data_IF_571795921099
#
_entry.id   IF_571795921099
#
_cell.length_a   1.000
_cell.length_b   1.000
_cell.length_c   1.000
_cell.angle_alpha   90.00
_cell.angle_beta   90.00
_cell.angle_gamma   90.00
#
_symmetry.space_group_name_H-M   'P 1'
#
loop_
_entity.id
_entity.type
_entity.pdbx_description
1 polymer ?
#
# COMPACT_ATOMS: atom_id res chain seq x y z
N UNK A 1 -41.66 17.12 65.59
CA UNK A 1 -41.65 15.55 64.74
C UNK A 1 -41.87 16.47 63.35
N UNK A 2 -41.29 16.11 62.40
CA UNK A 2 -41.18 16.13 60.62
C UNK A 2 -39.61 15.79 60.47
N UNK A 3 -39.37 14.94 60.19
CA UNK A 3 -37.93 15.09 59.36
C UNK A 3 -38.70 14.87 57.99
N UNK A 4 -38.25 15.70 56.48
CA UNK A 4 -38.63 15.69 55.55
C UNK A 4 -37.07 14.84 54.48
N UNK A 5 -37.89 13.31 54.37
CA UNK A 5 -36.97 12.60 53.53
C UNK A 5 -37.09 12.89 51.88
N UNK A 6 -35.98 13.59 51.36
CA UNK A 6 -35.81 13.18 49.62
C UNK A 6 -35.32 11.75 49.60
N UNK A 7 -36.33 11.45 48.49
CA UNK A 7 -35.84 10.37 47.58
C UNK A 7 -35.22 10.70 46.34
N UNK A 8 -33.99 9.67 46.22
CA UNK A 8 -33.49 10.01 44.93
C UNK A 8 -33.50 9.02 44.02
N UNK A 9 -34.45 9.13 42.92
CA UNK A 9 -34.25 8.28 41.69
C UNK A 9 -32.73 8.02 41.23
N UNK A 10 -32.28 6.63 41.55
CA UNK A 10 -31.62 6.53 40.67
C UNK A 10 -31.61 6.26 39.01
N UNK A 11 -31.68 6.87 38.23
CA UNK A 11 -31.84 5.77 36.94
C UNK A 11 -31.00 5.03 36.49
N UNK A 12 -31.03 3.89 36.21
CA UNK A 12 -29.99 3.47 35.85
C UNK A 12 -29.72 3.08 34.13
N UNK A 13 -28.77 4.45 33.81
CA UNK A 13 -28.51 3.82 32.42
C UNK A 13 -27.95 3.03 31.76
N UNK A 14 -28.75 1.84 31.42
CA UNK A 14 -28.16 0.61 30.36
C UNK A 14 -27.71 1.52 29.29
N UNK A 15 -26.16 1.65 29.27
CA UNK A 15 -25.20 2.10 28.11
C UNK A 15 -25.10 0.80 27.76
N UNK A 16 -25.98 0.57 26.33
CA UNK A 16 -25.44 -0.75 25.51
C UNK A 16 -24.93 -0.44 24.71
N UNK A 17 -23.36 -0.59 25.31
CA UNK A 17 -22.03 -0.24 25.11
C UNK A 17 -22.20 -1.71 23.75
N UNK A 18 -21.34 -0.90 22.49
CA UNK A 18 -20.77 -1.33 21.58
C UNK A 18 -19.62 -2.02 21.87
N UNK A 19 -19.70 -3.34 21.42
CA UNK A 19 -18.53 -4.09 22.14
C UNK A 19 -17.20 -3.54 21.27
N UNK A 20 -16.45 -2.39 21.83
CA UNK A 20 -15.20 -2.07 20.83
C UNK A 20 -14.28 -2.96 20.70
N UNK A 21 -13.74 -2.72 19.21
CA UNK A 21 -13.07 -3.20 18.50
C UNK A 21 -11.88 -3.48 19.81
N UNK A 22 -10.65 -4.56 19.59
CA UNK A 22 -9.51 -5.02 20.49
C UNK A 22 -8.36 -4.47 19.99
N UNK A 23 -7.47 -3.91 20.37
CA UNK A 23 -6.14 -3.55 19.51
C UNK A 23 -5.53 -5.19 19.85
N UNK A 24 -4.90 -6.01 18.86
CA UNK A 24 -3.79 -7.39 18.96
C UNK A 24 -2.77 -6.22 18.21
N UNK A 25 -1.98 -7.24 18.96
CA UNK A 25 -0.29 -6.89 18.97
C UNK A 25 0.25 -7.84 18.86
N UNK A 26 1.17 -8.18 17.86
CA UNK A 26 1.92 -9.23 18.27
C UNK A 26 3.09 -9.04 18.57
N UNK A 27 3.46 -10.61 19.35
CA UNK A 27 4.31 -10.52 20.89
C UNK A 27 5.94 -10.17 19.67
N UNK A 28 6.15 -10.04 18.62
CA UNK A 28 7.34 -9.70 18.07
C UNK A 28 7.11 -8.51 17.14
N UNK A 29 6.39 -7.85 17.59
CA UNK A 29 6.32 -6.39 17.05
C UNK A 29 6.09 -6.20 15.52
N UNK A 30 5.66 -7.25 14.55
CA UNK A 30 5.84 -7.16 13.28
C UNK A 30 4.67 -6.66 12.85
N UNK A 31 3.21 -6.74 13.39
CA UNK A 31 2.15 -5.87 12.75
C UNK A 31 1.30 -6.15 14.26
N UNK A 32 0.31 -4.87 14.06
CA UNK A 32 -0.62 -4.31 14.77
C UNK A 32 -2.20 -4.50 14.01
N UNK A 33 -3.12 -4.76 14.64
CA UNK A 33 -4.26 -4.66 14.07
C UNK A 33 -6.11 -4.48 14.97
N UNK A 34 -6.91 -3.83 14.72
CA UNK A 34 -8.24 -3.73 15.38
C UNK A 34 -8.84 -5.14 15.04
N UNK A 35 -8.75 -6.27 16.51
CA UNK A 35 -9.71 -6.99 16.07
C UNK A 35 -10.98 -6.80 15.83
N UNK A 36 -11.87 -7.31 15.63
CA UNK A 36 -13.45 -6.43 15.22
C UNK A 36 -13.74 -7.51 16.77
N UNK A 37 -15.25 -6.99 17.47
CA UNK A 37 -15.55 -7.48 18.40
C UNK A 37 -16.19 -9.17 18.71
N UNK A 38 -16.25 -9.75 19.22
CA UNK A 38 -17.03 -11.02 19.01
C UNK A 38 -16.08 -11.83 17.88
N UNK A 39 -15.01 -11.57 17.20
CA UNK A 39 -14.33 -12.71 16.71
C UNK A 39 -13.02 -13.19 17.62
N UNK A 40 -12.68 -14.20 17.13
CA UNK A 40 -11.35 -15.19 17.55
C UNK A 40 -10.32 -14.83 17.21
N UNK A 41 -9.06 -14.67 17.83
CA UNK A 41 -7.87 -14.96 17.21
C UNK A 41 -7.05 -15.88 17.89
N UNK A 42 -6.20 -16.40 16.83
CA UNK A 42 -5.16 -17.58 16.85
C UNK A 42 -4.19 -17.62 15.85
N UNK A 43 -3.06 -18.05 16.75
CA UNK A 43 -2.12 -18.36 15.40
C UNK A 43 -1.82 -19.03 14.35
N UNK A 44 -1.80 -18.72 13.27
CA UNK A 44 -1.59 -19.75 12.12
C UNK A 44 -0.40 -19.97 11.25
N UNK A 45 -0.29 -20.95 12.38
CA UNK A 45 1.69 -21.68 12.17
C UNK A 45 2.48 -21.16 12.77
N UNK A 46 3.74 -21.49 12.40
CA UNK A 46 4.84 -20.83 13.05
C UNK A 46 5.30 -19.62 12.90
N UNK A 47 5.34 -19.04 13.87
CA UNK A 47 5.83 -17.22 14.41
C UNK A 47 7.42 -17.53 13.99
N UNK A 48 7.84 -17.91 13.84
CA UNK A 48 9.27 -17.37 13.37
C UNK A 48 10.26 -16.43 12.46
N UNK A 49 9.43 -16.82 11.60
CA UNK A 49 10.10 -15.81 10.17
C UNK A 49 8.76 -14.79 9.83
N UNK A 50 7.89 -15.08 10.09
CA UNK A 50 6.50 -13.99 9.83
C UNK A 50 5.56 -14.12 10.89
N UNK A 51 4.69 -13.54 11.17
CA UNK A 51 3.38 -13.68 11.61
C UNK A 51 2.48 -13.75 11.27
N UNK A 52 1.62 -14.67 11.48
CA UNK A 52 0.36 -15.57 10.81
C UNK A 52 -0.82 -15.63 12.24
N UNK A 53 -1.70 -14.75 11.77
CA UNK A 53 -3.22 -14.65 12.72
C UNK A 53 -4.22 -14.77 12.10
N UNK A 54 -5.05 -16.20 12.22
CA UNK A 54 -6.11 -15.90 12.18
C UNK A 54 -7.28 -15.67 12.35
N UNK A 55 -7.90 -14.60 12.61
CA UNK A 55 -8.87 -14.31 13.04
C UNK A 55 -10.49 -14.66 12.69
N UNK A 56 -11.73 -15.09 13.13
CA UNK A 56 -12.73 -15.94 12.63
C UNK A 56 -13.81 -15.57 13.81
N UNK A 57 -14.85 -15.85 12.98
CA UNK A 57 -16.16 -15.91 14.00
C UNK A 57 -16.97 -16.94 13.34
N UNK A 58 -18.09 -17.22 13.18
CA UNK A 58 -19.31 -17.98 12.65
C UNK A 58 -19.65 -18.02 11.44
N UNK A 59 -19.19 -17.01 10.67
CA UNK A 59 -19.18 -16.32 9.23
C UNK A 59 -18.37 -15.64 8.22
N UNK A 60 -17.28 -15.93 9.19
CA UNK A 60 -16.00 -14.72 8.50
C UNK A 60 -14.51 -15.32 9.13
N UNK A 61 -13.33 -15.30 8.13
CA UNK A 61 -12.45 -15.68 8.87
C UNK A 61 -11.88 -14.87 7.44
N UNK A 62 -10.26 -14.51 8.29
CA UNK A 62 -9.46 -13.20 8.11
C UNK A 62 -7.80 -13.76 8.55
N UNK A 63 -7.34 -13.42 7.67
CA UNK A 63 -5.62 -14.36 7.78
C UNK A 63 -4.99 -12.91 7.56
N UNK A 64 -4.57 -12.58 9.17
CA UNK A 64 -3.64 -11.44 8.87
C UNK A 64 -1.73 -11.79 9.19
N UNK A 65 -1.21 -11.29 7.89
CA UNK A 65 0.27 -11.50 7.86
C UNK A 65 0.96 -10.54 8.47
N UNK A 66 2.31 -10.13 9.08
CA UNK A 66 3.42 -9.83 9.41
C UNK A 66 4.90 -10.11 8.98
N UNK A 67 5.45 -9.44 7.28
CA UNK A 67 6.63 -10.23 6.94
C UNK A 67 7.59 -9.22 6.64
N UNK A 68 8.46 -9.88 6.90
CA UNK A 68 9.81 -8.89 6.46
C UNK A 68 9.85 -8.68 4.95
N UNK A 69 10.02 -7.65 4.67
CA UNK A 69 9.97 -6.59 3.02
C UNK A 69 10.94 -6.64 2.73
N UNK A 70 12.65 -7.45 2.04
CA UNK A 70 13.63 -6.78 1.55
C UNK A 70 13.20 -5.65 1.01
N UNK A 71 12.80 -5.73 -0.02
CA UNK A 71 12.44 -4.79 -1.42
C UNK A 71 12.38 -3.30 -0.82
N UNK A 72 11.74 -3.30 0.09
CA UNK A 72 11.57 -1.95 1.36
C UNK A 72 12.52 -1.79 2.44
N UNK A 73 13.03 -2.51 2.54
CA UNK A 73 14.20 -2.15 3.90
C UNK A 73 15.12 -1.49 4.32
N UNK A 74 15.51 -0.88 2.75
CA UNK A 74 16.03 0.13 2.41
C UNK A 74 15.22 1.75 1.94
N UNK A 75 13.94 1.24 1.91
CA UNK A 75 13.09 2.67 1.48
C UNK A 75 13.02 4.24 2.67
N UNK A 76 13.25 4.93 2.00
CA UNK A 76 12.87 5.83 3.30
C UNK A 76 11.42 6.02 3.32
N UNK A 77 10.51 6.27 4.58
CA UNK A 77 9.14 6.22 5.27
C UNK A 77 8.40 7.42 4.16
N UNK A 78 8.93 8.19 3.47
CA UNK A 78 7.91 8.62 2.39
C UNK A 78 8.04 7.94 1.20
N UNK A 79 9.03 7.17 0.36
CA UNK A 79 8.97 6.35 -0.35
C UNK A 79 8.18 5.10 -0.55
N UNK A 80 8.16 4.61 0.67
CA UNK A 80 7.39 3.53 1.34
C UNK A 80 6.05 4.14 1.27
N UNK A 81 5.53 5.29 1.62
CA UNK A 81 3.88 6.04 1.55
C UNK A 81 3.68 6.36 0.12
N UNK A 82 4.62 6.44 -0.52
CA UNK A 82 4.46 6.56 -2.43
C UNK A 82 4.66 5.82 -2.64
N UNK A 83 4.11 4.49 -2.52
CA UNK A 83 4.05 2.81 -3.14
C UNK A 83 2.44 2.66 -3.54
N UNK A 84 1.99 3.39 -4.50
CA UNK A 84 0.80 3.77 -5.13
C UNK A 84 0.42 3.02 -5.91
N UNK A 85 1.36 2.83 -6.86
CA UNK A 85 1.63 1.23 -8.14
C UNK A 85 0.65 0.50 -7.61
N UNK A 86 -0.44 -0.09 -8.12
CA UNK A 86 -1.37 -1.11 -8.08
C UNK A 86 -0.05 -2.62 -7.83
N UNK A 87 -0.21 -3.44 -7.04
CA UNK A 87 0.52 -4.73 -7.37
C UNK A 87 0.00 -5.77 -8.47
N UNK A 88 0.81 -6.00 -8.92
CA UNK A 88 0.48 -7.24 -10.24
C UNK A 88 -0.48 -8.04 -9.75
N UNK A 89 -1.00 -8.63 -10.53
CA UNK A 89 -1.75 -9.97 -10.52
C UNK A 89 -1.05 -11.38 -9.78
N UNK A 90 0.28 -11.44 -10.68
CA UNK A 90 1.19 -12.20 -10.01
C UNK A 90 1.53 -12.21 -8.53
N UNK A 91 1.85 -11.03 -8.09
CA UNK A 91 2.16 -10.64 -6.74
C UNK A 91 1.29 -10.84 -5.93
N UNK A 92 -0.04 -10.46 -6.13
CA UNK A 92 -1.16 -10.86 -5.54
C UNK A 92 -1.78 -12.74 -4.67
N UNK A 93 -1.39 -13.24 -6.14
CA UNK A 93 -1.38 -14.51 -6.09
C UNK A 93 -0.82 -15.16 -5.63
N UNK A 94 1.05 -14.60 -5.52
CA UNK A 94 1.65 -15.13 -4.25
C UNK A 94 1.79 -14.45 -3.27
N UNK A 95 1.35 -13.72 -2.71
CA UNK A 95 0.97 -12.93 -1.44
C UNK A 95 -0.49 -14.33 -0.81
N UNK A 96 -1.44 -14.08 -1.78
CA UNK A 96 -2.77 -14.72 -1.19
C UNK A 96 -2.18 -16.46 -1.09
N UNK A 97 -0.85 -17.06 -1.79
CA UNK A 97 -0.60 -18.32 -1.53
C UNK A 97 -0.15 -18.83 -0.55
N UNK A 98 0.05 -17.55 0.87
CA UNK A 98 0.10 -17.84 1.82
C UNK A 98 -1.48 -18.73 2.76
N UNK A 99 -2.02 -18.28 2.36
CA UNK A 99 -3.41 -19.37 2.79
C UNK A 99 -4.10 -20.12 2.49
N UNK A 100 -3.40 -20.98 2.91
CA UNK A 100 -3.59 -22.51 2.10
C UNK A 100 -5.06 -23.27 2.42
N UNK A 101 -6.11 -22.70 3.24
CA UNK A 101 -7.42 -22.78 3.78
C UNK A 101 -8.09 -22.45 2.33
N UNK A 102 -7.82 -21.13 2.14
CA UNK A 102 -8.73 -20.43 0.94
C UNK A 102 -8.05 -21.12 -0.82
N UNK A 103 -6.80 -20.98 -0.75
CA UNK A 103 -5.96 -21.35 -1.52
C UNK A 103 -5.71 -22.90 -1.33
N UNK A 104 -5.83 -23.75 -1.34
CA UNK A 104 -5.58 -25.76 -1.65
C UNK A 104 -4.44 -25.67 -2.23
N UNK A 105 -3.36 -26.11 -2.62
CA UNK A 105 -2.15 -26.62 -3.65
C UNK A 105 -2.75 -27.04 -4.81
N UNK A 106 -2.21 -26.62 -5.88
CA UNK A 106 -2.75 -25.86 -7.52
C UNK A 106 -3.55 -25.37 -7.48
N UNK A 107 -4.36 -24.88 -6.48
CA UNK A 107 -4.88 -23.40 -6.81
C UNK A 107 -4.32 -22.24 -7.18
N UNK A 108 -4.68 -21.55 -8.93
CA UNK A 108 -3.98 -20.16 -8.80
C UNK A 108 -5.44 -19.11 -8.07
N UNK A 109 -5.31 -18.16 -7.23
CA UNK A 109 -5.69 -17.09 -7.17
C UNK A 109 -6.02 -15.90 -8.00
N UNK A 110 -7.51 -16.05 -8.72
CA UNK A 110 -7.22 -14.80 -10.05
C UNK A 110 -7.84 -13.61 -9.63
N UNK A 111 -7.00 -12.75 -10.02
CA UNK A 111 -7.60 -10.89 -9.38
C UNK A 111 -8.92 -10.57 -10.29
N UNK A 112 -10.20 -10.25 -9.24
CA UNK A 112 -11.27 -9.93 -10.13
C UNK A 112 -11.16 -8.51 -10.38
N UNK A 113 -11.15 -7.66 -9.35
CA UNK A 113 -11.23 -6.24 -9.04
C UNK A 113 -9.56 -5.93 -8.35
N UNK A 114 -9.01 -4.28 -8.59
CA UNK A 114 -8.64 -4.02 -7.36
C UNK A 114 -8.39 -2.78 -7.40
N UNK A 115 -8.07 -1.80 -6.11
CA UNK A 115 -7.76 -0.62 -6.06
C UNK A 115 -6.76 -0.56 -4.79
N UNK A 116 -5.87 1.18 -5.26
CA UNK A 116 -5.56 1.82 -4.37
C UNK A 116 -6.27 2.59 -2.95
N UNK A 117 -5.91 2.44 -2.22
CA UNK A 117 -6.61 3.47 -1.45
C UNK A 117 -6.02 4.43 -0.61
N UNK A 118 -6.04 5.87 -0.64
CA UNK A 118 -4.87 6.78 -0.25
C UNK A 118 -5.44 7.92 0.39
N UNK A 119 -6.57 7.25 1.33
CA UNK A 119 -7.50 8.72 2.20
C UNK A 119 -6.33 8.33 3.37
N UNK A 120 -5.91 7.06 3.81
CA UNK A 120 -5.00 7.01 4.66
C UNK A 120 -3.56 7.55 4.64
N UNK A 121 -3.05 7.68 5.87
CA UNK A 121 -1.20 8.22 5.73
C UNK A 121 -0.79 7.34 5.00
N UNK A 122 -1.14 5.79 4.97
CA UNK A 122 -0.22 5.20 4.08
C UNK A 122 -1.14 4.12 3.44
N UNK A 123 -0.93 4.37 1.95
CA UNK A 123 -1.52 3.61 0.86
C UNK A 123 -2.28 2.14 1.17
N UNK A 124 -3.34 1.68 1.08
CA UNK A 124 -3.94 0.14 1.04
C UNK A 124 -4.04 -0.21 -0.33
N UNK A 125 -3.43 -1.11 -0.68
CA UNK A 125 -4.24 -1.75 -1.75
C UNK A 125 -5.02 -2.82 -1.32
N UNK A 126 -5.91 -3.01 -2.24
CA UNK A 126 -7.47 -3.90 -2.61
C UNK A 126 -7.24 -4.78 -3.71
N UNK A 127 -7.70 -6.06 -3.08
CA UNK A 127 -8.08 -6.90 -4.08
C UNK A 127 -9.07 -7.59 -4.07
N UNK A 128 -10.26 -8.11 -4.93
CA UNK A 128 -10.80 -8.89 -4.76
C UNK A 128 -10.07 -10.09 -5.58
N UNK A 129 -10.08 -11.69 -4.66
CA UNK A 129 -9.63 -12.53 -5.45
C UNK A 129 -10.39 -13.88 -5.57
N UNK A 130 -10.61 -14.96 -6.95
CA UNK A 130 -11.42 -15.43 -6.83
C UNK A 130 -10.26 -16.77 -6.76
N UNK A 131 -11.14 -17.70 -5.93
CA UNK A 131 -10.60 -18.90 -5.38
C UNK A 131 -11.48 -20.00 -6.03
N UNK A 132 -11.35 -21.11 -5.88
CA UNK A 132 -12.00 -22.24 -6.35
C UNK A 132 -13.27 -22.29 -5.94
N UNK A 133 -13.43 -22.33 -4.53
CA UNK A 133 -14.91 -22.33 -3.70
C UNK A 133 -15.33 -21.14 -2.72
N UNK A 134 -14.46 -19.91 -3.18
CA UNK A 134 -15.02 -18.77 -2.44
C UNK A 134 -14.60 -17.39 -3.03
N UNK A 135 -14.67 -16.55 -2.79
CA UNK A 135 -14.11 -14.98 -2.93
C UNK A 135 -13.62 -14.39 -1.56
N UNK A 136 -12.17 -13.78 -2.34
CA UNK A 136 -11.44 -13.44 -0.89
C UNK A 136 -11.23 -11.94 -1.69
N UNK A 137 -10.95 -11.50 0.03
CA UNK A 137 -10.62 -9.49 -0.18
C UNK A 137 -9.58 -9.82 0.47
N UNK A 138 -8.74 -9.20 -0.19
CA UNK A 138 -7.37 -9.43 0.17
C UNK A 138 -6.87 -7.47 0.65
N UNK A 139 -5.89 -7.33 1.85
CA UNK A 139 -5.15 -5.68 1.44
C UNK A 139 -3.48 -6.15 1.80
N UNK A 140 -3.20 -5.46 1.47
CA UNK A 140 -1.71 -5.56 1.55
C UNK A 140 -1.07 -4.37 1.70
N UNK A 141 -0.06 -3.62 2.76
CA UNK A 141 0.00 -2.58 3.24
C UNK A 141 1.74 -2.34 3.13
N UNK A 142 2.02 -1.72 3.16
CA UNK A 142 3.91 -1.82 2.75
C UNK A 142 4.96 -0.52 4.07
N UNK A 143 4.86 -0.79 4.01
CA UNK A 143 6.45 -0.03 5.40
C UNK A 143 7.93 -0.33 4.88
N UNK A 144 8.59 0.35 5.64
CA UNK A 144 10.22 0.08 5.38
C UNK A 144 10.30 -1.12 6.08
N UNK A 145 10.69 -1.73 4.86
CA UNK A 145 11.60 -3.25 5.77
C UNK A 145 10.11 -4.16 5.88
N UNK A 146 8.78 -3.92 6.03
CA UNK A 146 8.05 -4.80 6.46
C UNK A 146 6.89 -4.55 5.37
N UNK A 147 5.82 -5.75 5.30
CA UNK A 147 4.85 -5.98 4.60
C UNK A 147 3.88 -6.43 5.16
N UNK A 148 2.31 -5.91 5.60
CA UNK A 148 1.53 -6.81 6.32
C UNK A 148 0.36 -6.48 5.22
N UNK A 149 -0.24 -8.15 5.54
CA UNK A 149 -0.82 -8.44 4.64
C UNK A 149 -2.33 -9.12 5.35
N UNK A 150 -3.40 -8.87 4.72
CA UNK A 150 -4.82 -9.42 5.11
C UNK A 150 -5.67 -10.28 4.22
N UNK A 151 -6.59 -11.12 4.20
CA UNK A 151 -7.07 -11.92 3.32
C UNK A 151 -8.28 -12.45 4.13
N UNK A 152 -9.53 -12.22 3.81
CA UNK A 152 -10.38 -12.49 4.10
C UNK A 152 -11.56 -13.32 3.51
N UNK A 153 -12.69 -13.76 3.72
CA UNK A 153 -13.75 -14.32 3.23
C UNK A 153 -14.90 -14.89 4.45
N UNK A 154 -15.81 -14.30 3.84
CA UNK A 154 -16.81 -15.05 4.22
C UNK A 154 -18.12 -15.84 3.43
N UNK A 155 -19.02 -16.50 4.22
CA UNK A 155 -19.38 -17.61 4.08
C UNK A 155 -20.70 -17.25 2.80
N UNK A 156 -20.94 -15.50 2.59
CA UNK A 156 -21.69 -15.15 2.09
C UNK A 156 -21.57 -14.90 0.21
N UNK A 157 -20.16 -15.18 0.86
CA UNK A 157 -19.06 -14.88 -0.69
C UNK A 157 -19.35 -13.46 -0.65
N UNK A 158 -19.19 -12.18 -0.30
CA UNK A 158 -19.38 -10.65 0.14
C UNK A 158 -18.21 -10.08 0.77
N UNK A 159 -17.98 -9.15 0.85
CA UNK A 159 -17.28 -8.30 1.68
C UNK A 159 -17.80 -7.56 3.06
N UNK A 160 -17.59 -8.29 4.19
CA UNK A 160 -18.41 -7.78 5.32
C UNK A 160 -17.36 -6.39 6.09
N UNK A 161 -18.15 -5.44 6.48
CA UNK A 161 -17.76 -4.14 6.63
C UNK A 161 -16.32 -4.29 7.99
N UNK A 162 -16.66 -5.92 8.81
CA UNK A 162 -15.40 -6.05 9.49
C UNK A 162 -14.13 -6.07 8.40
N UNK A 163 -13.90 -6.79 7.34
CA UNK A 163 -13.34 -6.45 6.43
C UNK A 163 -12.48 -5.62 6.20
N UNK A 164 -12.81 -4.49 5.76
CA UNK A 164 -12.60 -2.63 6.03
C UNK A 164 -12.28 -2.31 6.69
N UNK A 165 -12.44 -2.50 8.74
CA UNK A 165 -12.04 -2.81 9.75
C UNK A 165 -10.90 -2.85 9.99
N UNK A 166 -10.68 -4.41 9.50
CA UNK A 166 -9.21 -5.19 9.45
C UNK A 166 -8.27 -4.06 8.29
N UNK A 167 -8.42 -4.26 7.31
CA UNK A 167 -7.61 -3.81 6.49
C UNK A 167 -7.18 -2.09 6.36
N UNK A 168 -7.57 -1.58 6.89
CA UNK A 168 -7.88 -0.28 7.15
C UNK A 168 -7.20 -0.49 8.91
N UNK A 169 -7.03 -0.96 9.73
CA UNK A 169 -6.31 -1.28 11.27
C UNK A 169 -5.02 -1.85 11.02
N UNK A 170 -4.54 -2.14 10.01
CA UNK A 170 -2.96 -2.73 9.69
C UNK A 170 -2.20 -2.03 10.01
N UNK A 171 -1.37 -2.00 10.89
CA UNK A 171 -0.43 -0.84 11.35
C UNK A 171 0.70 -2.04 11.76
N UNK A 172 2.09 -0.83 12.07
CA UNK A 172 2.78 -0.97 12.94
C UNK A 172 3.49 -0.76 14.15
N UNK A 173 3.85 -0.82 15.01
CA UNK A 173 4.71 -0.37 16.42
C UNK A 173 5.11 0.95 16.19
N UNK A 174 5.75 0.85 14.73
CA UNK A 174 7.14 2.03 14.48
C UNK A 174 5.93 2.75 13.33
N UNK A 175 4.80 3.09 13.55
CA UNK A 175 4.44 3.91 12.88
C UNK A 175 4.32 5.58 13.12
N UNK A 176 4.01 5.32 14.26
CA UNK A 176 4.16 7.14 14.50
C UNK A 176 5.86 7.32 14.46
N UNK A 177 6.92 7.09 14.19
CA UNK A 177 8.14 7.31 13.83
C UNK A 177 8.46 7.67 12.63
N UNK A 178 7.67 5.98 11.28
CA UNK A 178 7.93 6.38 10.10
C UNK A 178 7.27 7.75 9.36
N UNK A 179 6.25 7.87 10.60
CA UNK A 179 5.08 8.79 9.97
C UNK A 179 5.57 10.70 10.16
N UNK A 180 6.11 10.77 11.56
CA UNK A 180 7.22 11.44 11.50
C UNK A 180 8.06 11.80 10.12
N UNK A 181 9.03 11.19 10.26
CA UNK A 181 10.07 11.00 8.88
C UNK A 181 9.43 11.30 7.75
N UNK A 182 8.74 10.52 7.54
CA UNK A 182 7.80 10.83 5.84
C UNK A 182 7.52 12.49 6.25
N UNK A 183 6.78 13.08 7.25
CA UNK A 183 6.52 14.35 7.07
C UNK A 183 7.57 15.53 6.82
N UNK A 184 8.66 14.90 7.24
CA UNK A 184 10.12 15.71 7.54
C UNK A 184 10.70 15.91 6.01
N UNK A 185 11.00 14.15 5.38
CA UNK A 185 11.05 14.41 4.37
C UNK A 185 10.79 15.11 3.45
N UNK A 186 9.42 14.90 3.30
CA UNK A 186 8.48 15.81 2.31
C UNK A 186 8.61 17.67 2.53
N UNK A 187 8.90 18.03 3.82
CA UNK A 187 9.16 19.37 3.78
C UNK A 187 10.27 19.89 3.33
N UNK A 188 11.31 18.77 3.66
CA UNK A 188 12.81 19.01 3.01
C UNK A 188 12.98 18.91 1.50
N UNK A 189 12.11 18.06 1.12
CA UNK A 189 12.21 18.11 -0.48
C UNK A 189 11.43 19.16 -0.81
N UNK A 190 10.37 20.04 -0.33
CA UNK A 190 9.83 21.22 -1.17
C UNK A 190 10.25 22.38 -0.96
N UNK A 191 11.16 22.28 0.40
CA UNK A 191 12.23 23.37 0.82
C UNK A 191 13.33 23.14 -0.59
N UNK A 192 13.80 21.91 -0.37
CA UNK A 192 14.79 21.76 -1.97
C UNK A 192 14.26 22.61 -3.45
N UNK A 193 13.19 21.89 -3.66
CA UNK A 193 12.55 22.38 -4.89
C UNK A 193 12.08 24.54 -4.76
N UNK A 194 11.38 24.51 -3.63
CA UNK A 194 11.73 25.75 -3.94
C UNK A 194 12.89 26.84 -4.05
N UNK A 195 14.05 26.21 -3.28
CA UNK A 195 15.07 26.80 -3.44
C UNK A 195 15.79 26.73 -4.92
N UNK A 196 15.92 25.47 -5.41
CA UNK A 196 15.80 25.38 -6.61
C UNK A 196 15.00 26.17 -7.58
N UNK A 197 13.89 26.83 -7.49
CA UNK A 197 13.08 27.15 -8.42
C UNK A 197 13.57 28.74 -8.36
N UNK A 198 13.80 29.11 -7.00
CA UNK A 198 14.20 30.42 -6.94
C UNK A 198 15.49 30.92 -7.45
N UNK A 199 16.54 29.51 -7.65
CA UNK A 199 17.40 30.16 -8.29
C UNK A 199 18.11 30.14 -9.86
N UNK A 200 16.73 29.03 -10.67
CA UNK A 200 16.50 29.15 -11.80
C UNK A 200 15.80 30.62 -12.52
N UNK A 201 15.13 31.43 -11.31
CA UNK A 201 14.49 32.60 -11.28
C UNK A 201 15.32 33.48 -11.68
N UNK A 202 16.82 33.59 -10.75
CA UNK A 202 17.42 34.19 -10.46
C UNK A 202 18.82 34.51 -11.65
N UNK A 203 19.06 33.44 -12.26
CA UNK A 203 19.24 33.04 -13.54
C UNK A 203 19.22 34.73 -14.97
N UNK A 204 19.83 35.19 -15.21
CA UNK A 204 19.77 36.15 -16.69
C UNK A 204 19.04 35.32 -17.66
N UNK A 205 18.06 35.10 -18.76
CA UNK A 205 17.26 35.10 -19.71
C UNK A 205 19.16 35.00 -20.58
N UNK A 206 19.32 33.96 -21.35
CA UNK A 206 20.51 34.29 -22.05
C UNK A 206 20.54 35.01 -23.28
N UNK A 207 21.07 36.31 -23.74
CA UNK A 207 20.44 37.26 -24.26
C UNK A 207 20.68 36.44 -25.60
N UNK A 208 19.53 36.50 -25.95
CA UNK A 208 19.31 35.81 -27.86
C UNK A 208 19.48 37.57 -28.60
N UNK A 209 20.84 37.78 -28.10
CA UNK A 209 21.76 38.85 -29.59
C UNK A 209 21.99 37.90 -30.39
N UNK A 210 20.72 38.41 -31.65
CA UNK A 210 20.44 38.70 -32.80
C UNK A 210 22.26 38.43 -34.01
N UNK A 211 21.99 37.74 -34.62
CA UNK A 211 22.84 36.90 -35.49
C UNK A 211 22.40 37.05 -36.54
N UNK A 212 20.99 37.55 -37.09
CA UNK A 212 20.93 37.80 -38.66
C UNK A 212 20.72 39.74 -39.19
N UNK A 213 21.67 39.80 -40.08
CA UNK A 213 21.41 39.66 -41.31
C UNK A 213 22.23 39.29 -42.45
N UNK A 214 22.28 39.32 -43.64
CA UNK A 214 22.31 38.99 -45.01
C UNK A 214 23.77 39.03 -45.17
N UNK A 215 24.44 38.21 -46.60
CA UNK A 215 25.21 38.65 -47.79
C UNK A 215 24.26 37.86 -48.90
N UNK A 216 23.37 38.59 -49.67
CA UNK A 216 23.30 38.32 -51.45
C UNK A 216 24.34 38.30 -52.50
N UNK A 217 23.80 37.35 -53.53
CA UNK A 217 24.59 37.11 -54.48
C UNK A 217 26.06 36.30 -54.27
N UNK A 218 25.64 34.80 -54.58
CA UNK A 218 27.03 34.13 -54.76
C UNK A 218 26.45 32.58 -55.43
N UNK A 219 26.62 32.95 -57.07
CA UNK A 219 25.85 32.11 -57.67
C UNK A 219 27.37 31.18 -57.83
N UNK A 220 27.32 30.15 -58.03
CA UNK A 220 28.55 29.18 -58.44
C UNK A 220 27.97 27.48 -58.04
N UNK A 221 27.26 27.22 -59.37
CA UNK A 221 27.74 25.57 -59.97
C UNK A 221 27.71 24.76 -59.07
N UNK A 222 26.85 23.26 -59.22
CA UNK A 222 27.13 21.86 -59.36
C UNK A 222 28.15 21.36 -59.10
N UNK A 223 28.04 20.08 -57.84
CA UNK A 223 28.41 18.81 -58.19
C UNK A 223 27.91 17.97 -57.39
N UNK A 224 27.16 17.55 -58.09
CA UNK A 224 26.80 15.75 -58.33
C UNK A 224 27.36 14.92 -57.27
N UNK A 225 26.69 13.54 -57.25
CA UNK A 225 26.93 12.86 -56.52
C UNK A 225 26.96 11.76 -55.24
N UNK A 226 26.62 11.51 -54.58
CA UNK A 226 26.64 9.98 -54.67
C UNK A 226 25.64 9.14 -53.87
N UNK A 227 24.86 8.16 -54.33
CA UNK A 227 24.16 7.06 -53.57
C UNK A 227 25.90 6.17 -53.06
N UNK A 228 25.36 5.73 -51.43
CA UNK A 228 25.41 4.69 -50.58
C UNK A 228 24.76 4.17 -50.20
N UNK A 229 23.73 3.89 -49.64
CA UNK A 229 23.44 2.73 -49.73
C UNK A 229 23.30 1.41 -48.17
N UNK A 230 22.11 1.02 -48.37
CA UNK A 230 21.45 0.54 -46.73
C UNK A 230 21.61 -1.02 -46.80
N UNK A 231 22.88 -1.89 -47.05
CA UNK A 231 22.33 -3.09 -46.33
C UNK A 231 23.71 -3.60 -46.05
N UNK A 232 23.87 -4.47 -44.56
CA UNK A 232 24.72 -5.10 -44.48
C UNK A 232 24.82 -5.47 -42.68
N UNK A 233 24.30 -6.09 -41.81
CA UNK A 233 24.54 -7.75 -41.62
C UNK A 233 23.87 -8.71 -40.82
N UNK A 234 23.26 -9.70 -41.72
CA UNK A 234 22.98 -10.67 -40.93
C UNK A 234 24.40 -11.31 -40.50
N UNK A 235 24.46 -11.90 -39.12
CA UNK A 235 24.49 -13.47 -38.68
C UNK A 235 24.41 -13.86 -37.27
N UNK A 236 23.32 -14.76 -36.87
CA UNK A 236 23.64 -15.80 -37.12
C UNK A 236 24.66 -16.57 -36.10
N UNK A 237 24.53 -16.84 -35.17
CA UNK A 237 25.49 -17.77 -34.30
C UNK A 237 24.28 -18.71 -33.27
N UNK A 238 25.02 -19.91 -33.39
CA UNK A 238 23.89 -21.01 -33.03
C UNK A 238 23.50 -21.34 -31.58
#
# INVERSE_FOLDING_TARGET
MRILALAAAVGVALSVGVAQAEQWNDPNGRVTFDKPSGWQAEAAGPQTAQTAVLLFNASNDCYVFGVANPNTASSSADAARNTTTPLSPDAWATAANAVRDFFPAGSSPQVVTQTVDTSGFWPVQRAQLQAPSRTVFGAVQVRPGVEMRAFCSSTSGSESAAFAQIFNSLGHPNDATWQSQASQQMSERDARAAAAAAQAAAQPEPSTTQAQPTDPDGVNDGVERSSRDPRARRRRGD
#
